data_IF_728531603253
#
_entry.id   IF_728531603253
#
_cell.length_a   1.000
_cell.length_b   1.000
_cell.length_c   1.000
_cell.angle_alpha   90.00
_cell.angle_beta   90.00
_cell.angle_gamma   90.00
#
_symmetry.space_group_name_H-M   'P 1'
#
loop_
_entity.id
_entity.type
_entity.pdbx_description
1 polymer ?
#
# COMPACT_ATOMS: atom_id res chain seq x y z
N UNK A 1 -10.97 -13.22 -8.15
CA UNK A 1 -11.73 -12.56 -7.04
C UNK A 1 -10.57 -12.40 -6.06
N UNK A 2 -11.13 -11.53 -5.32
CA UNK A 2 -9.60 -10.81 -4.71
C UNK A 2 -9.11 -11.71 -3.72
N UNK A 3 -7.97 -12.40 -3.14
CA UNK A 3 -7.16 -12.57 -2.38
C UNK A 3 -7.11 -11.68 -1.50
N UNK A 4 -7.11 -11.58 -0.25
CA UNK A 4 -6.67 -10.67 0.51
C UNK A 4 -5.85 -11.02 1.16
N UNK A 5 -5.14 -12.06 1.17
CA UNK A 5 -3.64 -12.61 2.13
C UNK A 5 -3.20 -12.37 1.35
N UNK A 6 -3.27 -12.08 0.30
CA UNK A 6 -1.98 -11.33 -0.86
C UNK A 6 -1.90 -10.00 -0.69
N UNK A 7 -2.97 -9.16 -0.43
CA UNK A 7 -3.20 -7.92 -0.30
C UNK A 7 -2.72 -7.46 1.41
N UNK A 8 -3.25 -8.27 2.13
CA UNK A 8 -2.40 -8.13 3.28
C UNK A 8 -1.11 -8.11 3.59
N UNK A 9 -0.53 -9.40 3.07
CA UNK A 9 1.23 -9.29 2.93
C UNK A 9 1.95 -8.62 2.22
N UNK A 10 1.52 -8.08 1.07
CA UNK A 10 1.48 -6.81 0.48
C UNK A 10 1.94 -5.65 1.25
N UNK A 11 1.03 -5.13 1.54
CA UNK A 11 0.64 -3.83 2.66
C UNK A 11 1.52 -4.00 3.73
N UNK A 12 1.48 -5.46 4.47
CA UNK A 12 3.01 -5.40 5.66
C UNK A 12 4.56 -5.09 5.07
N UNK A 13 4.90 -5.96 4.02
CA UNK A 13 5.49 -5.11 3.31
C UNK A 13 6.02 -3.98 3.02
N UNK A 14 4.71 -3.03 2.41
CA UNK A 14 5.24 -1.85 2.11
C UNK A 14 5.34 -0.92 3.89
N UNK A 15 4.68 -1.66 4.49
CA UNK A 15 4.77 -0.98 6.09
C UNK A 15 6.23 -0.86 6.62
N UNK A 16 6.64 -2.20 6.34
CA UNK A 16 8.00 -2.85 7.01
C UNK A 16 8.92 -1.94 6.40
N UNK A 17 9.01 -2.40 5.06
CA UNK A 17 10.13 -1.45 4.54
C UNK A 17 9.83 0.09 4.33
N UNK A 18 8.87 0.66 4.10
CA UNK A 18 8.60 2.02 4.34
C UNK A 18 8.99 2.59 5.78
N UNK A 19 8.40 1.95 7.02
CA UNK A 19 9.49 2.37 7.94
C UNK A 19 11.24 2.17 7.86
N UNK A 20 11.41 0.87 7.34
CA UNK A 20 12.94 1.35 6.99
C UNK A 20 13.52 2.08 6.27
N UNK A 21 12.78 2.73 5.39
CA UNK A 21 13.12 3.76 4.20
C UNK A 21 12.52 5.02 4.95
N UNK A 22 12.65 5.09 5.98
CA UNK A 22 12.67 6.34 6.74
C UNK A 22 13.98 7.06 6.91
N UNK A 23 14.69 6.19 6.74
CA UNK A 23 16.37 6.46 6.72
C UNK A 23 16.78 7.16 5.25
N UNK A 24 16.00 6.56 4.27
CA UNK A 24 16.46 7.37 2.75
C UNK A 24 15.01 7.91 2.56
N UNK A 25 14.41 9.21 2.91
CA UNK A 25 13.21 9.72 2.54
C UNK A 25 12.98 9.79 0.78
N UNK A 26 11.91 9.42 0.23
CA UNK A 26 11.29 9.98 -1.04
C UNK A 26 11.65 8.22 -2.25
N UNK A 27 13.35 7.83 -1.88
CA UNK A 27 13.45 6.07 -2.35
C UNK A 27 13.24 5.35 -1.67
N UNK A 28 13.23 5.32 -0.12
CA UNK A 28 12.48 4.72 0.53
C UNK A 28 11.27 4.11 0.22
N UNK A 29 10.21 4.81 0.31
CA UNK A 29 8.96 5.06 0.30
C UNK A 29 8.41 3.97 -1.12
N UNK A 30 9.24 4.92 -1.78
CA UNK A 30 8.92 4.32 -3.68
C UNK A 30 9.44 2.73 -3.63
N UNK A 31 10.21 2.73 -3.11
CA UNK A 31 10.75 1.28 -2.82
C UNK A 31 9.72 -0.04 -2.43
N UNK A 32 9.42 0.52 -1.17
CA UNK A 32 8.46 0.05 -0.05
C UNK A 32 7.39 -0.49 -0.65
N UNK A 33 6.58 0.65 -1.75
CA UNK A 33 5.82 0.32 -2.56
C UNK A 33 5.99 -0.46 -3.45
N UNK A 34 7.59 -0.74 -4.02
CA UNK A 34 7.07 -1.52 -5.75
C UNK A 34 7.11 -2.62 -5.29
N UNK A 35 8.20 -2.88 -3.85
CA UNK A 35 8.39 -4.47 -3.45
C UNK A 35 7.17 -5.03 -3.03
N UNK A 36 6.66 -4.40 -1.97
CA UNK A 36 5.41 -4.88 -1.35
C UNK A 36 4.01 -5.24 -2.63
N UNK A 37 3.79 -4.47 -3.35
CA UNK A 37 2.96 -4.11 -4.80
C UNK A 37 3.48 -5.73 -5.33
N UNK A 38 4.99 -6.04 -5.38
CA UNK A 38 5.47 -6.50 -6.40
C UNK A 38 5.00 -7.85 -5.75
N UNK A 39 4.89 -8.09 -4.22
CA UNK A 39 5.00 -9.51 -3.26
C UNK A 39 3.28 -9.72 -3.30
N UNK A 40 2.41 -8.53 -3.53
CA UNK A 40 1.35 -8.76 -3.51
C UNK A 40 0.56 -9.26 -5.16
N UNK A 41 1.28 -9.02 -5.85
CA UNK A 41 0.60 -9.36 -6.72
C UNK A 41 1.30 -11.07 -7.55
N UNK A 42 2.78 -11.33 -6.70
CA UNK A 42 3.37 -12.26 -6.80
C UNK A 42 2.68 -13.28 -6.25
N UNK A 43 2.22 -13.39 -5.39
CA UNK A 43 1.26 -13.80 -4.07
C UNK A 43 -0.18 -14.59 -4.92
N UNK A 44 -0.64 -13.37 -5.32
CA UNK A 44 -2.12 -13.72 -5.64
C UNK A 44 -2.35 -14.61 -6.99
N UNK A 45 -0.74 -14.36 -7.83
CA UNK A 45 -0.72 -15.10 -9.35
C UNK A 45 -1.73 -14.48 -9.73
N UNK A 46 -1.98 -15.42 -11.03
CA UNK A 46 -3.44 -15.16 -12.36
C UNK A 46 -3.00 -14.12 -13.15
N UNK A 47 -1.81 -13.72 -13.22
CA UNK A 47 -1.23 -13.15 -14.38
C UNK A 47 -1.62 -11.27 -14.25
N UNK A 48 -1.28 -10.41 -15.33
CA UNK A 48 -1.21 -9.04 -14.71
C UNK A 48 -2.75 -8.42 -14.50
N UNK A 49 -3.50 -8.74 -14.93
CA UNK A 49 -4.59 -8.03 -14.50
C UNK A 49 -4.49 -8.52 -12.64
N UNK A 50 -4.73 -9.64 -12.01
CA UNK A 50 -4.89 -10.04 -10.83
C UNK A 50 -3.50 -9.36 -10.31
N UNK A 51 -2.40 -9.50 -10.64
CA UNK A 51 -1.25 -8.72 -10.26
C UNK A 51 -1.30 -7.56 -9.98
N UNK A 52 -2.35 -6.31 -11.20
CA UNK A 52 -1.96 -5.35 -11.07
C UNK A 52 -3.46 -4.31 -9.84
N UNK A 53 -4.27 -5.78 -10.23
CA UNK A 53 -5.15 -5.12 -8.98
C UNK A 53 -5.11 -5.59 -7.45
N UNK A 54 -4.11 -6.31 -6.88
CA UNK A 54 -3.48 -6.88 -5.89
C UNK A 54 -2.17 -5.95 -5.30
N UNK A 55 -1.30 -5.65 -6.16
CA UNK A 55 -0.79 -4.53 -6.46
C UNK A 55 -0.99 -3.37 -5.48
N UNK A 56 -2.68 -2.41 -6.56
CA UNK A 56 -3.04 -1.13 -6.15
C UNK A 56 -3.78 -1.12 -5.34
N UNK A 57 -4.28 -2.64 -4.54
CA UNK A 57 -5.30 -2.41 -3.30
C UNK A 57 -4.47 -2.42 -1.83
N UNK A 58 -3.35 -2.98 -2.10
CA UNK A 58 -2.12 -3.44 -1.24
C UNK A 58 -1.71 -2.05 -0.85
N UNK A 59 -1.08 -1.25 -2.15
CA UNK A 59 -0.62 0.55 -2.31
C UNK A 59 -1.80 1.51 -1.30
N UNK A 60 -2.58 0.88 -2.12
CA UNK A 60 -4.12 1.92 -1.37
C UNK A 60 -4.21 1.46 0.01
N UNK A 61 -3.99 0.51 0.84
CA UNK A 61 -4.50 0.28 2.06
C UNK A 61 -3.28 0.59 2.80
N UNK A 62 -2.27 0.95 2.28
CA UNK A 62 -1.23 1.45 2.80
C UNK A 62 -1.13 3.22 3.14
N UNK A 63 -1.67 3.93 1.95
CA UNK A 63 -1.62 5.45 2.47
C UNK A 63 -3.26 5.37 2.62
N UNK A 64 -4.00 4.53 2.87
CA UNK A 64 -4.98 5.09 3.59
C UNK A 64 -4.84 4.86 5.51
N UNK A 65 -4.06 3.57 5.43
CA UNK A 65 -3.76 3.67 6.85
C UNK A 65 -2.89 4.19 7.37
N UNK A 66 -1.46 4.62 6.69
CA UNK A 66 -0.76 5.39 7.52
C UNK A 66 -1.54 7.17 7.11
N UNK A 67 -2.23 7.57 6.31
CA UNK A 67 -2.76 8.67 6.47
C UNK A 67 -3.69 9.10 7.47
N UNK A 68 -4.38 7.95 7.92
CA UNK A 68 -5.41 7.58 8.87
C UNK A 68 -4.44 7.59 10.18
N UNK A 69 -3.50 7.11 10.51
CA UNK A 69 -2.65 7.07 11.60
C UNK A 69 -1.78 8.87 11.43
N UNK A 70 -1.65 9.35 10.35
CA UNK A 70 -0.94 10.80 10.56
C UNK A 70 -2.03 11.22 11.20
N UNK A 71 -3.25 11.66 9.98
CA UNK A 71 -4.12 12.31 10.79
C UNK A 71 -4.72 12.20 12.38
N UNK A 72 -4.84 11.23 12.64
CA UNK A 72 -5.53 10.85 14.19
C UNK A 72 -4.43 11.49 15.04
N UNK A 73 -2.80 11.48 14.81
CA UNK A 73 -1.88 11.43 15.39
C UNK A 73 -2.17 13.65 15.55
N UNK A 74 -1.78 13.74 14.63
CA UNK A 74 -2.30 15.54 14.31
C UNK A 74 -3.69 16.08 15.04
N UNK A 75 -4.06 15.15 15.32
CA UNK A 75 -5.86 15.13 16.05
C UNK A 75 -5.60 15.27 17.39
N UNK A 76 -4.96 15.04 17.54
CA UNK A 76 -4.75 13.94 19.37
C UNK A 76 -3.99 15.10 19.91
N UNK A 77 -2.62 15.35 18.82
CA UNK A 77 -1.87 16.53 19.25
C UNK A 77 -2.39 17.43 19.80
N UNK A 78 -3.19 18.40 18.47
CA UNK A 78 -3.94 19.39 19.11
C UNK A 78 -4.75 19.83 20.28
N UNK A 79 -5.13 18.64 20.87
CA UNK A 79 -5.44 18.85 22.45
C UNK A 79 -4.22 19.29 23.18
N UNK A 80 -3.14 19.62 22.88
CA UNK A 80 -2.30 20.35 23.80
C UNK A 80 -2.32 21.65 23.84
N UNK A 81 -2.90 22.27 22.79
CA UNK A 81 -3.80 23.43 22.51
C UNK A 81 -4.87 23.98 23.58
N UNK A 82 -5.50 22.77 24.45
CA UNK A 82 -6.95 23.21 24.70
C UNK A 82 -7.55 22.57 23.58
N UNK A 83 -8.98 23.00 24.07
CA UNK A 83 -10.03 22.87 23.01
C UNK A 83 -10.29 23.57 21.64
N UNK A 84 -9.58 24.49 21.99
CA UNK A 84 -9.47 25.50 20.61
C UNK A 84 -8.39 24.45 20.03
N UNK A 85 -7.06 24.93 20.29
CA UNK A 85 -6.38 23.44 19.46
C UNK A 85 -6.79 22.33 19.06
N UNK A 86 -7.98 21.22 19.86
CA UNK A 86 -7.92 20.37 19.27
C UNK A 86 -9.56 19.91 18.36
N UNK A 87 -10.15 21.05 18.35
CA UNK A 87 -11.18 21.96 16.74
C UNK A 87 -10.19 21.44 16.06
N UNK A 88 -8.80 22.56 15.82
CA UNK A 88 -7.90 22.90 14.76
C UNK A 88 -7.02 21.71 14.37
N UNK A 89 -6.61 20.94 16.00
CA UNK A 89 -6.29 19.69 14.93
C UNK A 89 -6.99 18.89 14.50
N UNK A 90 -7.91 18.52 15.19
CA UNK A 90 -9.22 18.00 14.22
C UNK A 90 -9.33 18.27 12.97
N UNK A 91 -9.26 19.65 12.82
CA UNK A 91 -9.57 19.90 11.24
C UNK A 91 -8.05 19.84 9.90
N UNK A 92 -7.12 19.82 10.67
CA UNK A 92 -6.01 19.98 10.14
C UNK A 92 -5.91 18.05 9.99
N UNK A 93 -6.06 17.53 10.60
CA UNK A 93 -6.23 15.87 11.02
C UNK A 93 -6.66 15.92 9.05
N UNK A 94 -7.54 16.41 9.72
CA UNK A 94 -9.31 15.54 8.33
C UNK A 94 -8.17 15.98 7.44
N UNK A 95 -7.99 17.33 6.61
CA UNK A 95 -7.09 17.92 5.74
C UNK A 95 -5.77 17.19 5.38
N UNK A 96 -5.05 16.38 6.29
CA UNK A 96 -3.80 15.65 6.03
C UNK A 96 -4.41 14.28 5.65
N UNK A 97 -5.52 13.74 6.27
CA UNK A 97 -6.15 12.44 5.98
C UNK A 97 -6.57 12.45 4.50
N UNK A 98 -7.31 13.75 3.90
CA UNK A 98 -7.89 13.99 2.45
C UNK A 98 -6.36 13.80 1.22
N UNK A 99 -5.54 14.90 2.00
CA UNK A 99 -4.16 14.85 1.02
C UNK A 99 -3.90 13.30 0.76
N UNK A 100 -3.71 12.74 1.74
CA UNK A 100 -2.74 11.36 2.17
C UNK A 100 -3.60 10.08 1.12
N UNK A 101 -4.82 10.86 1.51
CA UNK A 101 -5.71 9.44 0.20
C UNK A 101 -5.54 10.11 -1.28
N UNK A 102 -5.60 11.16 -1.51
CA UNK A 102 -5.08 11.37 -2.88
C UNK A 102 -4.12 11.29 -3.41
N UNK A 103 -2.98 11.67 -2.53
CA UNK A 103 -1.80 11.07 -2.92
C UNK A 103 -1.20 9.47 -2.83
N UNK A 104 -1.87 9.23 -1.78
CA UNK A 104 -2.37 7.29 -2.13
C UNK A 104 -2.97 6.91 -3.00
N UNK A 105 -3.89 7.38 -3.49
CA UNK A 105 -4.21 6.65 -5.31
C UNK A 105 -3.12 6.99 -6.17
N UNK A 106 -2.32 8.33 -6.43
CA UNK A 106 -1.37 8.01 -7.38
C UNK A 106 -0.07 7.11 -7.32
N UNK A 107 0.01 6.90 -6.04
CA UNK A 107 1.14 6.14 -5.61
C UNK A 107 0.71 4.74 -5.76
N UNK A 108 -0.23 4.21 -5.47
CA UNK A 108 -1.03 3.07 -5.45
C UNK A 108 -0.65 2.54 -7.19
N UNK A 109 -0.27 3.42 -7.62
CA UNK A 109 -0.34 3.17 -9.28
C UNK A 109 1.40 2.21 -9.33
N UNK A 110 2.28 2.59 -8.73
CA UNK A 110 3.47 1.77 -8.62
C UNK A 110 3.50 0.63 -8.21
N UNK A 111 2.81 0.31 -7.28
CA UNK A 111 2.53 -0.70 -6.42
C UNK A 111 1.32 -1.58 -7.27
N UNK A 112 0.75 -1.13 -8.23
CA UNK A 112 -0.36 -1.49 -9.12
C UNK A 112 0.87 -2.41 -10.43
N UNK A 113 1.49 -1.31 -11.17
CA UNK A 113 2.62 -2.07 -12.28
C UNK A 113 3.25 -2.89 -11.57
N UNK A 114 4.18 -2.76 -10.66
CA UNK A 114 5.08 -3.92 -9.98
C UNK A 114 3.93 -5.22 -9.50
N UNK A 115 3.10 -4.92 -9.26
CA UNK A 115 2.11 -6.34 -9.04
C UNK A 115 1.78 -6.39 -10.48
N UNK A 116 1.32 -6.48 -11.34
CA UNK A 116 1.02 -6.91 -12.30
C UNK A 116 2.46 -7.82 -12.83
N UNK A 117 3.97 -6.62 -12.72
CA UNK A 117 5.05 -8.02 -12.81
C UNK A 117 5.01 -8.91 -12.12
N UNK A 118 4.78 -9.04 -10.72
CA UNK A 118 4.37 -9.84 -9.83
C UNK A 118 3.91 -11.17 -10.48
N UNK A 119 2.38 -10.62 -10.52
CA UNK A 119 1.13 -11.93 -11.34
C UNK A 119 1.62 -12.47 -12.24
N UNK A 120 2.40 -11.75 -13.31
CA UNK A 120 2.98 -12.50 -14.28
C UNK A 120 3.72 -13.72 -14.07
N UNK A 121 5.07 -13.77 -13.09
CA UNK A 121 6.15 -14.03 -13.10
C UNK A 121 5.46 -15.53 -12.15
N UNK A 122 4.08 -15.60 -11.73
CA UNK A 122 3.62 -16.48 -10.73
C UNK A 122 2.19 -17.11 -11.74
N UNK A 123 2.26 -16.85 -12.83
CA UNK A 123 1.25 -17.21 -13.62
C UNK A 123 1.97 -18.60 -14.33
N UNK A 124 3.03 -18.40 -14.96
CA UNK A 124 3.96 -19.56 -15.51
C UNK A 124 3.92 -20.96 -14.67
N UNK A 125 3.94 -20.79 -13.58
CA UNK A 125 3.92 -22.37 -12.75
C UNK A 125 2.55 -22.83 -12.16
N UNK A 126 1.52 -22.40 -13.15
CA UNK A 126 0.03 -22.89 -13.15
C UNK A 126 -0.03 -23.91 -13.93
N UNK A 127 1.00 -23.98 -15.05
CA UNK A 127 1.06 -25.44 -16.09
C UNK A 127 0.94 -27.12 -15.50
N UNK A 128 -0.09 -27.48 -15.84
CA UNK A 128 -0.37 -28.97 -15.32
C UNK A 128 0.86 -29.43 -16.01
N UNK A 129 2.13 -29.92 -15.44
CA UNK A 129 3.10 -30.79 -15.82
C UNK A 129 2.13 -32.23 -15.69
N UNK A 130 1.89 -32.57 -16.91
CA UNK A 130 1.21 -34.16 -16.28
C UNK A 130 -0.12 -34.03 -17.82
N UNK A 131 -0.27 -34.22 -19.03
CA UNK A 131 -0.77 -35.13 -20.14
C UNK A 131 0.42 -35.19 -21.25
N UNK A 132 1.40 -35.68 -21.34
CA UNK A 132 2.17 -36.17 -22.00
C UNK A 132 1.96 -38.03 -22.00
N UNK A 133 1.52 -38.80 -23.07
CA UNK A 133 1.17 -39.65 -23.06
C UNK A 133 -0.02 -39.98 -22.65
#
# INVERSE_FOLDING_TARGET
>A
MTDWRSVIVGFLVITVLGIVGLTLPGVGQLAAGLIGGFVAGYLAGGGLGSGFWHGLLAGALGGIVGGALLALVVGVAGFAGGPVGGALGGLAGAGIFLVALAISLVMALESAVAGAVGGLLNSGSSEPAGRRY
#
